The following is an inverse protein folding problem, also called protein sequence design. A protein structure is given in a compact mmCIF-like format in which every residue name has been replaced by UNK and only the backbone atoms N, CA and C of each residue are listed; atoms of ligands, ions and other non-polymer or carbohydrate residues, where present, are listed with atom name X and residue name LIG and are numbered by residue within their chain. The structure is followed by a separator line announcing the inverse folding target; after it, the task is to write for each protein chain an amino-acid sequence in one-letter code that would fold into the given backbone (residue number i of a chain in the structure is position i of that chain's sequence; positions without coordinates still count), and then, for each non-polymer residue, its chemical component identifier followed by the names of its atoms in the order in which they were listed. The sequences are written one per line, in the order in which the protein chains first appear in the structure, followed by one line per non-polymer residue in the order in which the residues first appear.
data_IF_866249510057
#
_entry.id   IF_866249510057
#
_cell.length_a   1.000
_cell.length_b   1.000
_cell.length_c   1.000
_cell.angle_alpha   90.00
_cell.angle_beta   90.00
_cell.angle_gamma   90.00
#
_symmetry.space_group_name_H-M   'P 1'
#
loop_
_entity.id
_entity.type
_entity.pdbx_description
1 polymer ?
#
# COMPACT_ATOMS: atom_id res chain seq x y z
N UNK A 1 51.30 -19.73 11.42
CA UNK A 1 51.94 -18.25 11.82
C UNK A 1 50.69 -17.59 10.87
N UNK A 2 50.13 -16.57 11.51
CA UNK A 2 49.20 -16.08 11.59
C UNK A 2 48.90 -14.86 10.15
N UNK A 3 47.95 -14.67 9.30
CA UNK A 3 47.30 -13.56 8.61
C UNK A 3 48.34 -12.62 8.01
N UNK A 4 47.72 -12.18 7.28
CA UNK A 4 47.58 -10.94 6.08
C UNK A 4 47.04 -10.24 4.84
N UNK A 5 46.04 -10.24 4.21
CA UNK A 5 45.06 -9.01 5.07
C UNK A 5 44.42 -8.99 3.45
N UNK A 6 42.78 -9.14 3.40
CA UNK A 6 42.11 -8.41 2.34
C UNK A 6 41.27 -8.04 3.88
N UNK A 7 40.80 -6.28 3.93
CA UNK A 7 40.01 -5.98 4.81
C UNK A 7 38.92 -6.51 5.04
N UNK A 8 38.05 -6.88 6.15
CA UNK A 8 36.31 -6.94 5.76
C UNK A 8 35.99 -5.99 4.90
N UNK A 9 35.17 -5.86 3.98
CA UNK A 9 33.92 -5.13 3.45
C UNK A 9 33.14 -4.90 4.52
N UNK A 10 33.42 -3.61 5.00
CA UNK A 10 31.89 -3.33 6.02
C UNK A 10 30.68 -3.50 4.94
N UNK A 11 30.05 -4.49 5.01
CA UNK A 11 28.84 -5.63 4.29
C UNK A 11 28.10 -4.54 5.29
N UNK A 12 27.67 -3.22 5.20
CA UNK A 12 26.72 -2.37 4.75
C UNK A 12 25.46 -2.94 5.49
N UNK A 13 24.47 -2.37 6.26
CA UNK A 13 23.51 -3.85 7.13
C UNK A 13 21.87 -3.72 4.98
N UNK A 14 22.21 -3.49 4.44
CA UNK A 14 21.25 -3.43 3.45
C UNK A 14 20.21 -5.05 3.84
N UNK A 15 19.37 -4.69 4.86
CA UNK A 15 18.35 -5.59 5.58
C UNK A 15 17.35 -4.80 6.47
N UNK A 16 17.30 -3.33 6.19
CA UNK A 16 16.66 -2.28 6.34
C UNK A 16 15.33 -1.98 5.47
N UNK A 17 14.96 -1.90 4.46
CA UNK A 17 13.92 -1.19 3.98
C UNK A 17 13.11 -1.97 3.42
N UNK A 18 13.03 -3.05 3.59
CA UNK A 18 12.32 -3.90 4.15
C UNK A 18 10.77 -3.09 5.28
N UNK A 19 11.48 -3.36 6.37
CA UNK A 19 11.69 -2.85 7.52
C UNK A 19 10.46 -1.27 7.99
N UNK A 20 11.31 -0.82 6.95
CA UNK A 20 10.55 1.06 7.27
C UNK A 20 9.67 0.91 6.42
N UNK A 21 8.81 0.26 5.07
CA UNK A 21 7.88 0.05 4.70
C UNK A 21 6.74 -0.87 5.15
N UNK A 22 6.82 -1.45 5.75
CA UNK A 22 5.59 -2.47 6.97
C UNK A 22 5.38 -1.16 7.94
N UNK A 23 6.84 -0.50 8.26
CA UNK A 23 6.72 0.04 9.62
C UNK A 23 5.84 1.61 9.46
N UNK A 24 6.18 2.17 8.61
CA UNK A 24 5.27 2.71 7.69
C UNK A 24 3.71 2.96 7.22
N UNK A 25 3.49 1.34 7.05
CA UNK A 25 2.40 1.19 6.26
C UNK A 25 1.61 0.90 7.92
N UNK A 26 2.21 0.20 8.61
CA UNK A 26 1.82 -0.28 10.26
C UNK A 26 1.40 1.30 11.15
N UNK A 27 2.01 2.07 10.91
CA UNK A 27 1.52 3.51 11.28
C UNK A 27 0.74 4.35 10.88
N UNK A 28 0.36 4.22 9.41
CA UNK A 28 -0.19 4.62 8.68
C UNK A 28 -2.10 4.39 9.01
N UNK A 29 -1.64 2.76 9.48
CA UNK A 29 -3.46 2.53 9.89
C UNK A 29 -3.55 2.63 11.59
N UNK A 30 -2.17 2.68 11.94
CA UNK A 30 -2.78 3.42 13.40
C UNK A 30 -3.03 4.84 13.11
N UNK A 31 -2.37 5.74 12.61
CA UNK A 31 -3.15 7.00 12.15
C UNK A 31 -4.77 7.16 11.96
N UNK A 32 -4.58 6.12 10.73
CA UNK A 32 -6.26 5.75 10.34
C UNK A 32 -7.17 5.84 11.31
N UNK A 33 -6.58 4.36 11.90
CA UNK A 33 -7.59 4.00 13.09
C UNK A 33 -7.70 5.44 14.38
N UNK A 34 -6.81 5.60 14.62
CA UNK A 34 -7.06 6.72 16.01
C UNK A 34 -7.81 8.25 15.24
N UNK A 35 -7.91 8.31 13.82
CA UNK A 35 -8.87 9.26 13.23
C UNK A 35 -10.10 8.91 13.22
N UNK A 36 -10.50 8.01 12.85
CA UNK A 36 -11.29 7.01 11.94
C UNK A 36 -12.46 6.47 12.88
N UNK A 37 -11.67 5.98 14.13
CA UNK A 37 -12.43 4.90 15.18
C UNK A 37 -13.27 5.82 16.17
N UNK A 38 -12.99 6.71 16.46
CA UNK A 38 -13.17 7.79 17.38
C UNK A 38 -14.54 8.77 16.71
N UNK A 39 -14.22 8.81 15.79
CA UNK A 39 -15.20 10.41 15.35
C UNK A 39 -16.28 9.30 14.25
N UNK A 40 -15.94 8.35 13.58
CA UNK A 40 -16.80 7.58 12.67
C UNK A 40 -16.25 5.88 12.39
N UNK A 41 -16.88 5.32 12.98
CA UNK A 41 -16.38 4.52 13.40
C UNK A 41 -17.18 3.12 11.68
N UNK A 42 -18.24 4.11 11.08
CA UNK A 42 -18.66 3.51 9.99
C UNK A 42 -17.76 3.75 9.11
N UNK A 43 -16.73 5.06 8.95
CA UNK A 43 -15.75 5.29 7.83
C UNK A 43 -15.00 4.11 8.04
N UNK A 44 -14.38 3.72 9.16
CA UNK A 44 -13.26 2.86 9.54
C UNK A 44 -13.38 1.63 9.17
N UNK A 45 -14.31 1.09 9.41
CA UNK A 45 -15.09 -0.26 8.93
C UNK A 45 -15.07 -0.24 7.61
N UNK A 46 -15.86 0.44 6.84
CA UNK A 46 -15.64 0.83 5.37
C UNK A 46 -14.22 0.81 4.89
N UNK A 47 -13.46 1.38 5.32
CA UNK A 47 -12.01 1.58 4.95
C UNK A 47 -11.31 0.33 4.49
N UNK A 48 -11.17 -0.50 6.13
CA UNK A 48 -10.85 -1.90 6.16
C UNK A 48 -11.67 -3.10 5.50
N UNK A 49 -12.80 -2.57 5.35
CA UNK A 49 -13.81 -3.41 4.02
C UNK A 49 -12.83 -3.46 2.51
N UNK A 50 -12.60 -1.84 2.30
CA UNK A 50 -12.10 -1.52 0.67
C UNK A 50 -11.17 -2.33 0.97
N UNK A 51 -9.39 -2.07 1.42
CA UNK A 51 -8.38 -2.53 1.85
C UNK A 51 -8.14 -3.96 1.86
N UNK A 52 -9.10 -4.85 2.07
CA UNK A 52 -9.15 -6.26 1.96
C UNK A 52 -9.85 -6.97 0.96
N UNK A 53 -10.77 -5.98 -0.08
CA UNK A 53 -10.92 -6.57 -0.94
C UNK A 53 -9.94 -6.36 -1.88
N UNK A 54 -9.12 -4.86 -1.70
CA UNK A 54 -8.10 -4.41 -2.42
C UNK A 54 -7.50 -5.67 -2.59
N UNK A 55 -6.72 -6.01 -1.48
CA UNK A 55 -5.53 -7.30 -1.59
C UNK A 55 -5.95 -8.30 -1.44
N UNK A 56 -7.23 -9.13 -1.64
CA UNK A 56 -8.03 -10.12 -2.09
C UNK A 56 -7.84 -9.76 -4.16
N UNK A 57 -7.86 -8.93 -4.33
CA UNK A 57 -7.95 -8.56 -6.21
C UNK A 57 -6.92 -8.13 -6.68
N UNK A 58 -5.45 -7.94 -5.66
CA UNK A 58 -3.94 -7.76 -6.05
C UNK A 58 -3.85 -9.32 -5.77
N UNK A 59 -3.85 -10.18 -5.01
CA UNK A 59 -3.35 -11.50 -5.07
C UNK A 59 -3.78 -12.66 -5.86
N UNK A 60 -5.07 -12.70 -6.34
CA UNK A 60 -6.39 -13.42 -6.70
C UNK A 60 -6.37 -12.59 -8.30
N UNK A 61 -5.98 -12.01 -9.09
CA UNK A 61 -6.28 -11.20 -10.04
C UNK A 61 -7.07 -12.06 -11.13
N UNK A 62 -8.48 -11.92 -10.84
CA UNK A 62 -9.34 -12.55 -11.83
C UNK A 62 -9.74 -11.52 -13.34
N UNK A 63 -10.65 -11.10 -14.15
CA UNK A 63 -10.83 -10.44 -15.04
C UNK A 63 -12.20 -9.06 -14.17
N UNK A 64 -12.72 -9.56 -12.68
CA UNK A 64 -13.24 -8.43 -12.23
C UNK A 64 -12.39 -7.82 -11.04
N UNK A 65 -10.64 -8.31 -10.72
CA UNK A 65 -10.56 -7.84 -9.86
C UNK A 65 -10.01 -6.35 -10.87
N UNK A 66 -9.32 -5.80 -11.64
CA UNK A 66 -9.88 -4.31 -12.53
C UNK A 66 -10.62 -3.47 -11.60
N UNK A 67 -12.35 -4.14 -11.79
CA UNK A 67 -13.21 -2.59 -11.51
C UNK A 67 -13.41 -3.04 -9.68
N UNK A 68 -12.94 -4.43 -9.17
CA UNK A 68 -12.81 -4.39 -7.34
C UNK A 68 -11.53 -3.26 -7.05
N UNK A 69 -10.34 -3.05 -7.78
CA UNK A 69 -9.61 -2.28 -7.47
C UNK A 69 -9.83 -0.69 -7.78
N UNK A 70 -10.55 -0.54 -8.67
CA UNK A 70 -10.86 1.00 -8.99
C UNK A 70 -11.84 1.06 -8.15
N UNK A 71 -13.03 0.26 -7.70
CA UNK A 71 -14.24 0.67 -7.37
C UNK A 71 -13.76 0.94 -5.49
N UNK A 72 -12.79 -0.10 -4.66
CA UNK A 72 -12.28 -0.05 -4.09
C UNK A 72 -10.79 1.46 -2.97
N UNK A 73 -10.65 2.00 -4.84
CA UNK A 73 -9.58 3.12 -4.77
C UNK A 73 -10.58 4.29 -4.88
N UNK A 74 -11.25 4.69 -5.15
CA UNK A 74 -12.55 5.41 -5.36
C UNK A 74 -13.51 5.05 -3.95
N UNK A 75 -13.85 4.62 -3.52
CA UNK A 75 -13.96 4.05 -2.44
C UNK A 75 -13.04 4.96 -1.13
N UNK A 76 -12.30 4.36 -1.04
CA UNK A 76 -11.26 4.59 0.13
C UNK A 76 -10.69 6.00 -0.31
N UNK A 77 -10.37 6.99 -1.70
CA UNK A 77 -10.44 8.12 -1.74
C UNK A 77 -11.22 9.16 -1.49
N UNK A 78 -12.95 8.43 -1.53
CA UNK A 78 -14.12 9.12 -0.75
C UNK A 78 -14.22 9.21 0.70
N UNK A 79 -13.86 7.95 1.87
CA UNK A 79 -13.31 7.65 2.82
C UNK A 79 -12.36 8.83 3.36
N UNK A 80 -11.85 9.10 2.61
CA UNK A 80 -10.25 9.91 3.12
C UNK A 80 -11.04 11.42 2.34
N UNK A 81 -11.38 11.96 2.08
CA UNK A 81 -12.03 12.81 1.59
C UNK A 81 -11.83 14.37 2.35
N UNK A 82 -10.82 15.01 2.47
CA UNK A 82 -10.96 16.11 3.32
C UNK A 82 -9.35 15.68 4.49
N UNK A 83 -8.50 14.67 3.92
CA UNK A 83 -7.38 14.26 4.98
C UNK A 83 -6.55 13.70 3.70
N UNK A 84 -5.77 14.99 3.25
CA UNK A 84 -5.21 15.16 1.97
C UNK A 84 -3.86 13.85 2.42
N UNK A 85 -3.31 13.95 3.98
CA UNK A 85 -2.03 13.70 4.01
C UNK A 85 -2.20 11.66 4.09
N UNK A 86 -3.57 11.52 4.40
CA UNK A 86 -3.83 10.16 4.77
C UNK A 86 -3.98 9.44 3.16
N UNK A 87 -4.80 10.25 2.08
CA UNK A 87 -4.56 9.99 0.70
C UNK A 87 -2.96 9.73 -0.18
N UNK A 88 -2.38 10.71 0.34
CA UNK A 88 -1.13 10.67 0.13
C UNK A 88 -0.28 9.56 0.10
N UNK A 89 -0.14 9.64 1.57
CA UNK A 89 0.44 8.02 2.10
C UNK A 89 -0.12 6.59 1.68
N UNK A 90 -1.80 6.84 1.34
CA UNK A 90 -2.32 5.62 0.82
C UNK A 90 -1.78 5.29 -0.76
N UNK A 91 -1.80 5.98 -1.25
CA UNK A 91 -1.31 6.11 -2.82
C UNK A 91 0.13 5.61 -2.97
N UNK A 92 1.44 6.05 -1.59
CA UNK A 92 2.47 6.06 -1.60
C UNK A 92 2.55 4.40 -1.16
N UNK A 93 1.62 4.19 -0.21
CA UNK A 93 1.83 2.61 -0.06
C UNK A 93 1.10 1.51 -0.91
N UNK A 94 0.81 2.00 -2.30
CA UNK A 94 0.58 1.05 -3.42
C UNK A 94 1.54 0.44 -3.92
N UNK A 95 1.88 -0.67 -4.39
CA UNK A 95 2.83 -1.34 -4.57
C UNK A 95 2.81 -1.23 -6.27
N UNK A 96 4.00 -1.38 -6.47
CA UNK A 96 4.73 -0.45 -8.06
C UNK A 96 3.89 -1.18 -8.87
N UNK A 97 3.52 -2.90 -8.85
CA UNK A 97 2.71 -3.73 -9.26
C UNK A 97 1.46 -3.54 -9.39
N UNK A 98 0.83 -2.74 -8.51
CA UNK A 98 -0.28 -2.46 -8.77
C UNK A 98 -0.77 -1.47 -9.44
N UNK A 99 0.03 -0.26 -9.80
CA UNK A 99 0.65 0.87 -10.41
C UNK A 99 0.70 0.58 -11.75
N UNK A 100 2.06 -0.70 -12.65
CA UNK A 100 1.69 -1.22 -13.53
C UNK A 100 0.59 -1.47 -14.14
N UNK A 101 0.10 -2.71 -13.35
CA UNK A 101 -1.20 -3.15 -13.56
C UNK A 101 -2.34 -1.82 -14.39
N UNK A 102 -2.36 -0.95 -13.11
CA UNK A 102 -3.35 0.19 -13.54
C UNK A 102 -3.24 0.31 -14.92
N UNK A 103 -2.05 0.99 -14.78
CA UNK A 103 -1.81 1.37 -16.40
C UNK A 103 -1.59 0.52 -17.80
N UNK A 104 -1.42 -0.75 -17.44
CA UNK A 104 -1.76 -1.73 -18.28
C UNK A 104 -3.43 -1.86 -18.75
N UNK A 105 -3.77 -2.04 -17.49
CA UNK A 105 -5.49 -2.03 -17.86
C UNK A 105 -6.23 -0.83 -18.34
N UNK A 106 -5.75 0.61 -18.21
CA UNK A 106 -6.27 1.40 -19.02
C UNK A 106 -5.48 1.63 -20.66
N UNK A 107 -4.96 0.98 -20.72
CA UNK A 107 -4.53 0.94 -22.01
C UNK A 107 -5.07 -0.07 -22.62
N UNK A 108 -5.34 -1.37 -22.38
CA UNK A 108 -6.19 -2.39 -22.73
C UNK A 108 -7.92 -2.26 -23.04
N UNK A 109 -8.23 -1.04 -22.97
CA UNK A 109 -9.45 -0.94 -22.94
C UNK A 109 -9.73 0.09 -24.55
N UNK A 110 -8.50 0.22 -25.17
CA UNK A 110 -8.54 1.30 -26.35
C UNK A 110 -7.89 0.24 -27.24
N UNK A 111 -8.54 -0.83 -27.85
CA UNK A 111 -8.11 -1.61 -28.65
C UNK A 111 -9.69 -2.02 -29.43
#
# INVERSE_FOLDING_TARGET
MHSMSEPPEIITPQDQAGSTVYQESWSFLDDVKRRFETTQPEVYAAFIQALSSFYTATQNPTENSEAVLFETHETVKALLQGHDDLLERFESSLPQDYLHRRHEAAATRQR
#
